data_IF_242819195316
#
_entry.id   IF_242819195316
#
_cell.length_a   1.000
_cell.length_b   1.000
_cell.length_c   1.000
_cell.angle_alpha   90.00
_cell.angle_beta   90.00
_cell.angle_gamma   90.00
#
_symmetry.space_group_name_H-M   'P 1'
#
loop_
_entity.id
_entity.type
_entity.pdbx_description
1 polymer ?
#
# COMPACT_ATOMS: atom_id res chain seq x y z
N UNK A 1 11.70 13.87 -1.11
CA UNK A 1 12.20 12.39 -2.28
C UNK A 1 10.11 12.51 -2.78
N UNK A 2 9.96 12.30 -3.94
CA UNK A 2 8.65 12.01 -4.12
C UNK A 2 8.56 10.62 -3.83
N UNK A 3 7.25 11.03 -3.62
CA UNK A 3 6.62 9.68 -3.11
C UNK A 3 6.20 8.92 -4.25
N UNK A 4 5.70 9.20 -5.77
CA UNK A 4 6.43 8.23 -6.93
C UNK A 4 7.11 7.62 -7.01
N UNK A 5 8.26 7.70 -6.51
CA UNK A 5 9.27 6.74 -6.35
C UNK A 5 9.33 5.31 -5.82
N UNK A 6 8.38 5.63 -4.74
CA UNK A 6 8.41 4.30 -3.68
C UNK A 6 7.56 3.36 -4.60
N UNK A 7 7.83 2.19 -4.98
CA UNK A 7 7.02 1.56 -5.26
C UNK A 7 7.29 0.23 -5.08
N UNK A 8 6.91 -0.98 -4.58
CA UNK A 8 6.59 -2.31 -3.91
C UNK A 8 7.70 -3.15 -4.75
N UNK A 9 9.06 -3.73 -4.36
CA UNK A 9 9.01 -4.76 -4.58
C UNK A 9 8.10 -6.20 -5.20
N UNK A 10 7.79 -6.75 -6.10
CA UNK A 10 6.72 -7.95 -6.09
C UNK A 10 7.46 -8.96 -5.27
N UNK A 11 8.31 -8.96 -5.24
CA UNK A 11 9.19 -10.58 -4.34
C UNK A 11 8.65 -10.29 -3.17
N UNK A 12 9.21 -9.19 -1.92
CA UNK A 12 8.96 -9.06 -0.58
C UNK A 12 7.89 -8.24 -0.56
N UNK A 13 7.23 -7.15 -1.48
CA UNK A 13 6.83 -6.27 -1.16
C UNK A 13 7.00 -4.64 -0.26
N UNK A 14 8.53 -4.68 0.09
CA UNK A 14 8.85 -3.41 0.72
C UNK A 14 9.47 -2.72 -0.19
N UNK A 15 9.32 -1.61 -0.02
CA UNK A 15 9.50 -0.28 -0.88
C UNK A 15 10.64 -0.31 -1.55
N UNK A 16 11.10 -0.41 -2.96
CA UNK A 16 12.57 -0.23 -3.23
C UNK A 16 13.26 1.10 -3.49
N UNK A 17 12.47 1.90 -2.78
CA UNK A 17 13.40 3.07 -2.77
C UNK A 17 13.66 3.42 -0.93
N UNK A 18 13.08 2.84 -0.07
CA UNK A 18 13.87 3.14 1.25
C UNK A 18 13.43 1.68 2.03
N UNK A 19 13.34 0.31 1.40
CA UNK A 19 13.11 -0.89 1.91
C UNK A 19 12.20 -0.79 3.15
N UNK A 20 11.44 -0.42 3.36
CA UNK A 20 10.43 -0.63 4.62
C UNK A 20 9.05 -1.49 3.59
N UNK A 21 8.56 -1.79 4.61
CA UNK A 21 6.93 -2.05 3.90
C UNK A 21 6.30 -1.88 2.98
N UNK A 22 6.12 -1.51 1.93
CA UNK A 22 5.18 -0.78 0.78
C UNK A 22 3.59 -0.95 1.01
N UNK A 23 2.47 -0.17 1.36
CA UNK A 23 2.47 1.65 1.09
C UNK A 23 3.25 1.81 2.39
N UNK A 24 4.87 2.85 1.87
CA UNK A 24 5.51 3.54 2.77
C UNK A 24 4.49 4.39 3.48
N UNK A 25 4.98 5.61 4.17
CA UNK A 25 4.23 6.84 4.48
C UNK A 25 4.45 7.35 3.41
N UNK A 26 5.76 8.03 2.30
CA UNK A 26 5.79 8.82 1.63
C UNK A 26 4.88 7.91 0.35
N UNK A 27 4.70 6.75 0.37
CA UNK A 27 3.91 6.31 -1.11
C UNK A 27 2.62 6.29 -0.44
N UNK A 28 1.74 6.35 0.83
CA UNK A 28 0.76 6.58 0.93
C UNK A 28 0.31 8.00 0.94
N UNK A 29 1.16 8.90 0.89
CA UNK A 29 0.80 10.26 0.81
C UNK A 29 0.92 10.71 -1.09
N UNK A 30 1.53 9.76 -1.55
CA UNK A 30 1.26 10.29 -3.07
C UNK A 30 -0.20 9.48 -3.66
N UNK A 31 -0.21 8.23 -2.80
CA UNK A 31 -0.96 7.90 -3.54
C UNK A 31 -2.82 8.47 -3.11
N UNK A 32 -2.58 8.87 -2.19
CA UNK A 32 -3.92 10.15 -1.83
C UNK A 32 -3.65 11.34 -2.28
N UNK A 33 -2.68 11.72 -3.34
CA UNK A 33 -2.60 12.97 -4.01
C UNK A 33 -3.09 12.85 -5.28
N UNK A 34 -2.43 11.12 -5.54
CA UNK A 34 -3.00 11.06 -6.97
C UNK A 34 -3.98 10.13 -7.35
N UNK A 35 -5.28 9.67 -6.55
CA UNK A 35 -5.70 9.45 -6.25
C UNK A 35 -6.95 9.76 -5.11
N UNK A 36 -7.46 11.02 -5.49
CA UNK A 36 -8.29 11.71 -4.01
C UNK A 36 -9.69 11.00 -3.86
N UNK A 37 -10.07 9.97 -4.42
CA UNK A 37 -11.45 9.23 -4.47
C UNK A 37 -11.28 7.89 -3.32
N UNK A 38 -11.53 8.40 -2.07
CA UNK A 38 -11.18 7.28 -1.43
C UNK A 38 -11.82 5.57 -1.94
N UNK A 39 -12.77 5.65 -2.54
CA UNK A 39 -13.25 4.63 -3.49
C UNK A 39 -12.26 3.79 -4.19
N UNK A 40 -12.23 5.11 -5.53
CA UNK A 40 -10.87 4.89 -6.21
C UNK A 40 -9.33 4.21 -5.71
N UNK A 41 -9.60 4.47 -4.41
CA UNK A 41 -7.89 4.33 -3.59
C UNK A 41 -7.29 3.16 -2.80
N UNK A 42 -8.97 3.02 -2.51
CA UNK A 42 -9.61 1.40 -1.57
C UNK A 42 -9.63 0.63 -3.05
N UNK A 43 -9.83 0.47 -3.79
CA UNK A 43 -10.09 -0.95 -5.16
C UNK A 43 -8.51 -1.07 -5.57
N UNK A 44 -7.68 0.19 -5.33
CA UNK A 44 -6.52 0.65 -6.12
C UNK A 44 -5.73 -0.60 -5.07
N UNK A 45 -5.92 -0.46 -3.84
CA UNK A 45 -5.35 -0.91 -2.64
C UNK A 45 -5.76 -2.57 -2.20
N UNK A 46 -6.96 -2.43 -2.90
CA UNK A 46 -7.36 -4.13 -2.82
C UNK A 46 -6.57 -4.79 -4.04
N UNK A 47 -6.33 -4.68 -5.16
CA UNK A 47 -5.55 -5.01 -6.19
C UNK A 47 -4.23 -5.22 -5.66
N UNK A 48 -3.66 -4.17 -5.19
CA UNK A 48 -1.92 -4.25 -4.41
C UNK A 48 -2.18 -5.67 -3.25
N UNK A 49 -3.39 -6.02 -2.54
CA UNK A 49 -3.29 -6.54 -1.48
C UNK A 49 -3.55 -8.20 -2.10
N UNK A 50 -4.45 -8.18 -3.27
CA UNK A 50 -4.11 -9.27 -3.83
C UNK A 50 -2.93 -10.25 -4.40
N UNK A 51 -1.91 -8.77 -5.03
CA UNK A 51 -0.96 -9.20 -5.24
C UNK A 51 -0.16 -9.51 -4.42
N UNK A 52 0.18 -8.69 -3.11
CA UNK A 52 0.68 -9.03 -1.81
C UNK A 52 0.61 -10.26 -1.44
N UNK A 53 -0.92 -11.31 -1.24
CA UNK A 53 -1.52 -12.02 -0.61
C UNK A 53 0.19 -13.33 -0.78
N UNK A 54 0.50 -13.57 -1.70
CA UNK A 54 1.09 -14.70 -2.52
C UNK A 54 2.54 -14.27 -1.47
N UNK A 55 3.76 -13.19 -1.72
CA UNK A 55 5.07 -13.02 -1.21
C UNK A 55 4.73 -13.00 0.40
N UNK A 56 3.78 -12.37 0.61
CA UNK A 56 3.30 -12.20 2.30
C UNK A 56 2.37 -12.88 2.75
N UNK A 57 2.32 -14.30 2.42
CA UNK A 57 1.28 -15.56 2.68
C UNK A 57 1.64 -15.98 4.48
N UNK A 58 2.46 -15.47 4.63
CA UNK A 58 2.71 -15.81 6.38
C UNK A 58 2.36 -14.53 7.46
N UNK A 59 2.20 -13.69 6.40
CA UNK A 59 1.21 -12.76 7.53
C UNK A 59 -0.06 -12.85 7.59
N UNK A 60 -0.79 -12.39 9.04
CA UNK A 60 -1.96 -12.51 9.28
C UNK A 60 -3.02 -11.60 8.53
N UNK A 61 -4.05 -12.15 8.28
CA UNK A 61 -5.46 -11.11 6.97
C UNK A 61 -5.30 -10.02 8.13
N UNK A 62 -5.05 -10.04 8.94
CA UNK A 62 -5.68 -8.58 9.76
C UNK A 62 -4.18 -7.16 9.95
N UNK A 63 -2.79 -7.95 9.56
CA UNK A 63 -1.70 -7.00 9.42
C UNK A 63 -1.92 -6.66 7.79
N UNK A 64 -2.26 -7.73 7.14
CA UNK A 64 -2.40 -6.61 5.61
C UNK A 64 -3.38 -5.98 5.46
N UNK A 65 -4.67 -5.95 6.01
CA UNK A 65 -6.08 -4.96 5.75
C UNK A 65 -5.47 -4.03 6.45
N UNK A 66 -5.00 -3.53 7.76
CA UNK A 66 -4.44 -2.55 8.36
C UNK A 66 -3.20 -1.81 8.02
N UNK A 67 -1.92 -2.85 7.07
CA UNK A 67 -1.23 -2.13 6.04
C UNK A 67 -1.88 -1.63 4.71
N UNK A 68 -2.34 -2.31 4.18
CA UNK A 68 -3.21 -1.90 2.71
C UNK A 68 -4.36 -1.18 2.94
N UNK A 69 -5.17 -1.41 3.56
CA UNK A 69 -7.09 -0.61 3.62
C UNK A 69 -7.18 0.00 4.56
N UNK A 70 -6.44 0.32 5.93
CA UNK A 70 -7.27 0.65 7.02
C UNK A 70 -7.24 1.95 6.79
N UNK A 71 -6.65 2.75 6.13
CA UNK A 71 -5.56 4.07 6.05
C UNK A 71 -6.33 4.24 4.91
N UNK A 72 -6.67 3.68 3.69
CA UNK A 72 -7.25 4.21 2.60
C UNK A 72 -8.84 4.86 2.60
N UNK A 73 -9.52 4.73 3.25
CA UNK A 73 -10.88 5.03 4.35
C UNK A 73 -10.62 6.24 5.20
N UNK A 74 -10.51 7.52 4.45
CA UNK A 74 -10.55 8.53 5.87
C UNK A 74 -11.45 8.29 6.72
N UNK A 75 -11.19 8.49 8.25
CA UNK A 75 -12.40 9.16 8.88
C UNK A 75 -12.37 10.23 8.74
N UNK A 76 -13.42 10.95 8.00
CA UNK A 76 -14.16 12.08 7.84
C UNK A 76 -14.56 13.03 8.66
#
# INVERSE_FOLDING_TARGET
MNGAGHQPDQATYDCVACKKPWPCDPAREHLRCSTPDAVELSMRLWTELEHAAGPLRHELPAVLFDRFLKWSRHDR
#
